data_IF_897739969749
#
_entry.id   IF_897739969749
#
_cell.length_a   1.000
_cell.length_b   1.000
_cell.length_c   1.000
_cell.angle_alpha   90.00
_cell.angle_beta   90.00
_cell.angle_gamma   90.00
#
_symmetry.space_group_name_H-M   'P 1'
#
loop_
_entity.id
_entity.type
_entity.pdbx_description
1 polymer ?
#
# COMPACT_ATOMS: atom_id res chain seq x y z
N UNK A 1 -17.73 2.29 -4.33
CA UNK A 1 -16.97 2.69 -4.34
C UNK A 1 -16.05 3.26 -3.22
N UNK A 2 -15.39 2.83 -2.07
CA UNK A 2 -14.83 2.91 -0.93
C UNK A 2 -13.56 4.43 -1.43
N UNK A 3 -13.67 4.99 -1.12
CA UNK A 3 -12.41 5.92 -0.56
C UNK A 3 -11.35 5.29 0.00
N UNK A 4 -10.16 5.06 -0.49
CA UNK A 4 -8.83 4.87 0.70
C UNK A 4 -9.01 4.88 1.21
N UNK A 5 -9.28 4.66 3.10
CA UNK A 5 -8.79 5.08 4.17
C UNK A 5 -7.20 4.85 4.10
N UNK A 6 -6.83 5.08 3.61
CA UNK A 6 -5.17 5.48 3.94
C UNK A 6 -5.33 6.46 4.90
N UNK A 7 -5.82 6.73 5.94
CA UNK A 7 -5.41 7.10 7.41
C UNK A 7 -4.76 8.45 7.19
N UNK A 8 -6.27 9.16 7.17
CA UNK A 8 -6.31 10.87 6.59
C UNK A 8 -5.07 11.29 7.60
N UNK A 9 -4.90 11.08 8.04
CA UNK A 9 -3.64 11.75 9.36
C UNK A 9 -2.06 11.74 8.31
N UNK A 10 -2.18 10.41 7.70
CA UNK A 10 -1.11 10.49 6.88
C UNK A 10 -0.88 11.09 5.53
N UNK A 11 -2.11 11.60 5.22
CA UNK A 11 -2.03 12.69 4.31
C UNK A 11 -2.02 14.02 4.59
N UNK A 12 -1.87 14.48 5.86
CA UNK A 12 -1.96 15.77 6.54
C UNK A 12 -0.48 16.31 6.35
N UNK A 13 0.33 14.96 6.93
CA UNK A 13 1.50 15.06 7.41
C UNK A 13 2.36 15.59 6.28
N UNK A 14 2.01 14.74 5.49
CA UNK A 14 2.56 14.84 3.64
C UNK A 14 2.45 16.73 3.30
N UNK A 15 0.99 16.94 3.08
CA UNK A 15 0.49 17.91 2.63
C UNK A 15 1.43 18.87 3.61
N UNK A 16 1.48 18.90 4.53
CA UNK A 16 2.29 19.37 5.86
C UNK A 16 3.76 19.87 5.84
N UNK A 17 4.21 18.77 5.41
CA UNK A 17 5.66 18.41 4.97
C UNK A 17 5.90 19.28 3.25
N UNK A 18 4.99 18.88 1.98
CA UNK A 18 5.06 19.74 1.26
C UNK A 18 5.27 21.35 1.28
N UNK A 19 4.26 21.83 2.02
CA UNK A 19 3.90 23.17 2.08
C UNK A 19 5.21 24.23 2.92
N UNK A 20 5.59 23.55 3.89
CA UNK A 20 6.45 23.80 4.78
C UNK A 20 8.21 23.45 3.51
N UNK A 21 8.48 22.54 2.83
CA UNK A 21 9.21 22.84 1.59
C UNK A 21 9.01 23.51 0.93
N UNK A 22 7.48 24.02 0.30
CA UNK A 22 7.53 25.16 -0.29
C UNK A 22 7.95 26.67 -0.35
N UNK A 23 7.61 26.36 1.07
CA UNK A 23 7.76 27.67 1.98
C UNK A 23 9.40 27.99 2.32
N UNK A 24 10.17 27.01 2.10
CA UNK A 24 11.89 26.97 2.74
C UNK A 24 12.39 27.52 0.97
N UNK A 25 11.94 27.56 -0.06
CA UNK A 25 12.35 27.50 -1.33
C UNK A 25 13.09 28.90 -1.45
N UNK A 26 14.42 29.03 -1.90
CA UNK A 26 15.14 29.66 -1.78
C UNK A 26 15.86 30.60 -0.49
N UNK A 27 16.30 29.42 0.29
CA UNK A 27 16.75 29.03 1.70
C UNK A 27 18.02 28.68 1.43
N UNK A 28 18.69 28.28 -0.14
CA UNK A 28 19.68 27.66 -0.22
C UNK A 28 20.23 26.49 -0.35
N UNK A 29 18.95 25.97 0.63
CA UNK A 29 18.72 24.43 0.85
C UNK A 29 18.71 23.42 -0.64
N UNK A 30 19.55 22.57 -0.73
CA UNK A 30 19.45 22.08 -2.00
C UNK A 30 18.41 20.62 -1.27
N UNK A 31 17.19 20.68 -2.64
CA UNK A 31 15.82 19.33 -2.34
C UNK A 31 16.65 18.34 -3.07
N UNK A 32 16.46 17.40 -2.42
CA UNK A 32 16.67 16.08 -2.61
C UNK A 32 15.49 14.85 -2.47
N UNK A 33 15.85 13.72 -3.51
CA UNK A 33 14.72 12.68 -2.89
C UNK A 33 13.19 13.37 -3.86
N UNK A 34 12.44 12.70 -3.22
CA UNK A 34 11.35 12.70 -4.43
C UNK A 34 10.82 14.41 -4.13
N UNK A 35 11.33 14.88 -3.76
CA UNK A 35 11.00 16.75 -3.26
C UNK A 35 11.69 17.03 -4.87
N UNK A 36 12.86 16.73 -4.97
CA UNK A 36 13.98 17.39 -6.12
C UNK A 36 13.31 18.00 -7.21
N UNK A 37 12.58 17.74 -7.42
CA UNK A 37 11.63 18.37 -8.85
C UNK A 37 11.67 19.66 -8.33
N UNK A 38 11.00 19.64 -6.97
CA UNK A 38 10.94 21.42 -6.89
C UNK A 38 12.20 22.81 -6.72
N UNK A 39 13.20 22.05 -7.19
CA UNK A 39 14.29 22.58 -7.52
C UNK A 39 14.43 23.40 -8.64
N UNK A 40 13.40 23.30 -9.27
CA UNK A 40 12.80 23.52 -10.83
C UNK A 40 11.46 24.56 -10.88
N UNK A 41 10.93 24.56 -9.88
CA UNK A 41 9.29 25.30 -9.65
C UNK A 41 9.22 26.36 -10.49
N UNK A 42 10.35 27.39 -10.33
CA UNK A 42 9.94 28.41 -11.32
C UNK A 42 9.42 28.30 -12.56
N UNK A 43 10.23 27.29 -13.24
CA UNK A 43 9.78 26.33 -14.46
C UNK A 43 8.52 25.94 -14.32
N UNK A 44 8.12 25.02 -13.26
CA UNK A 44 7.49 24.04 -13.21
C UNK A 44 5.69 25.05 -13.21
N UNK A 45 5.73 25.76 -12.16
CA UNK A 45 4.70 26.82 -12.41
C UNK A 45 4.31 27.38 -13.39
N UNK A 46 5.31 28.17 -14.74
CA UNK A 46 5.29 28.62 -15.60
C UNK A 46 5.18 27.70 -16.85
N UNK A 47 5.55 26.59 -17.00
CA UNK A 47 6.03 25.95 -18.70
C UNK A 47 4.52 26.03 -18.94
N UNK A 48 4.52 25.34 -20.02
CA UNK A 48 3.10 24.66 -20.93
C UNK A 48 3.49 23.67 -21.50
N UNK A 49 2.78 22.76 -21.70
CA UNK A 49 2.86 21.71 -22.53
C UNK A 49 3.24 21.91 -23.91
N UNK A 50 4.48 21.60 -24.40
CA UNK A 50 4.38 21.49 -25.60
C UNK A 50 4.24 20.51 -26.56
N UNK A 51 3.42 19.29 -25.86
CA UNK A 51 3.09 18.33 -26.68
C UNK A 51 2.49 19.00 -28.02
N UNK A 52 3.05 19.00 -29.69
CA UNK A 52 2.24 19.10 -30.78
C UNK A 52 2.03 17.61 -31.43
N UNK A 53 2.09 16.42 -31.06
CA UNK A 53 1.84 15.64 -31.43
C UNK A 53 1.45 14.36 -30.28
N UNK A 54 0.67 13.75 -30.85
CA UNK A 54 -0.11 12.79 -30.02
C UNK A 54 0.84 11.86 -29.66
N UNK A 55 1.85 11.41 -30.05
CA UNK A 55 3.24 10.47 -29.99
C UNK A 55 3.66 10.72 -28.99
N UNK A 56 4.32 12.34 -28.86
CA UNK A 56 5.08 12.87 -27.89
C UNK A 56 4.51 12.43 -26.13
N UNK A 57 2.82 12.45 -26.22
CA UNK A 57 2.36 12.27 -25.12
C UNK A 57 2.78 10.46 -24.08
N UNK A 58 3.18 10.03 -25.03
CA UNK A 58 4.11 8.78 -24.68
C UNK A 58 5.26 8.68 -23.97
N UNK A 59 5.72 10.26 -24.00
CA UNK A 59 7.28 10.00 -23.81
C UNK A 59 7.45 10.17 -22.61
N UNK A 60 8.45 9.68 -21.62
CA UNK A 60 8.29 9.62 -20.05
C UNK A 60 8.88 10.77 -19.65
N UNK A 61 9.68 11.68 -20.34
CA UNK A 61 10.02 13.41 -20.18
C UNK A 61 8.72 14.56 -19.69
N UNK A 62 8.12 14.04 -20.60
CA UNK A 62 6.47 15.13 -21.42
C UNK A 62 5.79 14.52 -20.03
N UNK A 63 5.65 13.10 -19.69
CA UNK A 63 4.82 12.81 -18.54
C UNK A 63 5.07 13.04 -17.29
N UNK A 64 6.49 12.96 -17.10
CA UNK A 64 7.03 13.52 -15.88
C UNK A 64 7.00 14.74 -15.47
N UNK A 65 6.77 15.89 -16.64
CA UNK A 65 6.84 16.96 -16.12
C UNK A 65 5.68 17.42 -16.21
N UNK A 66 4.54 16.76 -16.55
CA UNK A 66 3.13 17.38 -16.36
C UNK A 66 3.02 16.97 -14.85
N UNK A 67 3.53 15.52 -14.47
CA UNK A 67 2.71 15.07 -13.35
C UNK A 67 3.75 16.36 -12.13
N UNK A 68 5.02 16.80 -12.47
CA UNK A 68 5.74 17.39 -11.60
C UNK A 68 4.98 18.88 -11.54
N UNK A 69 4.76 19.64 -12.63
CA UNK A 69 4.02 20.52 -12.90
C UNK A 69 2.43 21.05 -12.34
N UNK A 70 1.55 19.82 -12.11
CA UNK A 70 0.76 19.48 -11.28
C UNK A 70 0.87 20.12 -10.19
N UNK A 71 1.74 18.82 -9.36
CA UNK A 71 2.25 18.83 -8.44
C UNK A 71 2.57 20.12 -7.42
N UNK A 72 3.67 20.49 -8.58
CA UNK A 72 4.10 22.19 -7.90
C UNK A 72 3.53 23.09 -7.43
N UNK A 73 2.31 23.28 -8.84
CA UNK A 73 1.26 24.16 -8.78
C UNK A 73 0.42 23.74 -7.78
N UNK A 74 -0.09 22.85 -7.66
CA UNK A 74 -0.81 22.86 -6.27
C UNK A 74 -0.31 22.54 -4.52
N UNK A 75 0.94 22.45 -4.76
CA UNK A 75 1.78 22.63 -3.57
C UNK A 75 2.04 24.60 -3.21
N UNK A 76 2.19 25.08 -4.31
CA UNK A 76 2.69 26.31 -4.46
C UNK A 76 1.35 26.88 -4.22
N UNK A 77 0.32 26.82 -4.68
CA UNK A 77 -1.09 27.65 -4.56
C UNK A 77 -1.27 27.39 -2.71
N UNK A 78 -1.47 25.99 -2.19
CA UNK A 78 -1.32 26.01 -1.04
C UNK A 78 -0.33 26.66 0.02
N UNK A 79 0.69 26.63 -0.39
CA UNK A 79 1.57 27.46 0.39
C UNK A 79 1.30 29.05 0.20
N UNK A 80 1.03 29.51 -1.01
CA UNK A 80 1.05 30.86 -0.67
C UNK A 80 -0.78 31.24 -0.19
N UNK A 81 -1.64 30.44 -0.12
CA UNK A 81 -3.25 30.22 0.53
C UNK A 81 -2.71 30.41 2.20
N UNK A 82 -2.05 29.02 2.75
CA UNK A 82 -1.26 29.04 3.69
C UNK A 82 -1.12 30.61 4.61
N UNK A 83 0.04 31.35 3.91
CA UNK A 83 0.42 32.14 4.24
C UNK A 83 -0.03 33.58 4.24
N UNK A 84 -1.11 33.34 3.53
CA UNK A 84 -1.86 34.44 4.03
C UNK A 84 -3.47 34.60 5.10
N UNK A 85 -3.35 33.07 5.73
CA UNK A 85 -3.75 33.21 7.08
C UNK A 85 -3.49 33.82 8.49
N UNK A 86 -4.09 34.09 8.81
CA UNK A 86 -3.77 35.05 10.23
C UNK A 86 -2.44 33.71 11.22
N UNK A 87 -2.89 32.69 11.18
CA UNK A 87 -2.00 31.84 11.56
C UNK A 87 -1.79 30.03 10.50
N UNK A 88 -1.09 29.90 10.71
CA UNK A 88 -0.46 28.58 9.92
C UNK A 88 -1.28 27.21 10.30
N UNK A 89 -1.82 27.08 11.64
CA UNK A 89 -2.67 25.91 12.06
C UNK A 89 -4.22 26.11 11.43
N UNK A 90 -4.94 27.15 11.65
CA UNK A 90 -5.97 27.99 10.69
C UNK A 90 -6.18 27.81 9.44
N UNK A 91 -4.86 27.94 8.55
CA UNK A 91 -4.67 27.97 7.34
C UNK A 91 -4.98 26.21 6.79
N UNK A 92 -4.09 25.12 7.73
CA UNK A 92 -4.01 23.80 7.48
C UNK A 92 -5.19 23.02 7.96
N UNK A 93 -6.28 24.04 8.03
CA UNK A 93 -7.89 23.51 8.47
C UNK A 93 -8.28 23.87 7.78
N UNK A 94 -8.76 25.10 7.34
CA UNK A 94 -9.49 25.48 6.49
C UNK A 94 -9.00 25.33 5.29
N UNK A 95 -7.85 24.91 4.52
CA UNK A 95 -7.09 24.28 3.06
C UNK A 95 -6.77 22.85 3.03
N UNK A 96 -7.75 22.21 4.14
CA UNK A 96 -7.25 20.69 4.54
C UNK A 96 -7.86 20.18 3.25
N UNK A 97 -8.73 19.75 2.50
CA UNK A 97 -8.78 19.50 1.15
C UNK A 97 -8.25 20.01 -0.19
N UNK A 98 -7.93 20.99 -0.05
CA UNK A 98 -6.75 21.46 -0.83
C UNK A 98 -5.26 20.73 -0.86
N UNK A 99 -5.12 20.64 0.70
CA UNK A 99 -3.50 20.29 1.16
C UNK A 99 -3.82 18.76 0.99
N UNK A 100 -4.84 17.67 0.82
CA UNK A 100 -5.12 16.54 0.80
C UNK A 100 -4.55 16.18 -0.54
N UNK A 101 -5.55 16.89 -1.51
CA UNK A 101 -5.23 17.12 -2.81
C UNK A 101 -3.58 16.86 -3.48
N UNK A 102 -3.20 18.11 -3.01
CA UNK A 102 -1.19 18.55 -3.39
C UNK A 102 -0.88 17.59 -3.03
N UNK A 103 -0.98 16.49 -1.69
CA UNK A 103 -0.39 15.37 -0.93
C UNK A 103 -0.69 14.04 -1.89
N UNK A 104 -2.13 13.64 -2.44
CA UNK A 104 -2.62 12.87 -3.19
C UNK A 104 -1.97 13.40 -4.87
N UNK A 105 -1.54 13.88 -5.87
CA UNK A 105 -1.49 14.25 -6.63
C UNK A 105 0.74 14.02 -6.09
N UNK A 106 1.40 15.05 -5.36
CA UNK A 106 2.80 14.10 -4.89
C UNK A 106 3.24 12.70 -5.02
N UNK A 107 2.03 12.13 -3.99
CA UNK A 107 2.28 10.52 -4.20
C UNK A 107 1.99 9.72 -5.27
N UNK A 108 1.03 10.11 -6.20
CA UNK A 108 1.07 9.60 -7.76
C UNK A 108 2.01 10.37 -8.54
N UNK A 109 2.92 11.46 -8.01
CA UNK A 109 4.31 11.55 -8.82
C UNK A 109 5.32 10.20 -8.90
N UNK A 110 5.14 10.28 -7.20
CA UNK A 110 6.41 9.35 -6.51
C UNK A 110 5.95 7.88 -7.23
N UNK A 111 4.84 7.71 -7.52
CA UNK A 111 4.32 6.01 -8.36
C UNK A 111 4.48 6.13 -9.81
N UNK A 112 4.38 7.44 -10.06
CA UNK A 112 4.66 7.76 -11.55
C UNK A 112 6.02 7.40 -12.16
N UNK A 113 7.01 7.94 -11.30
CA UNK A 113 8.39 8.33 -11.49
C UNK A 113 9.51 7.06 -11.18
N UNK A 114 8.85 6.15 -10.16
CA UNK A 114 9.30 4.67 -9.75
C UNK A 114 9.06 3.94 -10.59
N UNK A 115 7.33 3.79 -11.08
CA UNK A 115 6.61 2.86 -12.13
C UNK A 115 7.85 3.28 -13.42
N UNK A 116 7.88 4.11 -13.59
CA UNK A 116 8.00 4.87 -15.47
C UNK A 116 9.72 4.11 -15.40
N UNK A 117 10.27 4.31 -14.11
CA UNK A 117 12.05 4.19 -14.77
C UNK A 117 12.30 2.63 -14.61
N UNK A 118 11.15 1.50 -14.17
CA UNK A 118 11.54 0.01 -14.20
C UNK A 118 10.30 -0.34 -15.16
N UNK A 119 9.39 0.07 -15.71
CA UNK A 119 8.31 -0.61 -16.37
C UNK A 119 8.56 -0.64 -17.63
N UNK A 120 9.35 0.88 -18.08
CA UNK A 120 9.17 1.13 -19.35
C UNK A 120 10.27 0.36 -20.46
N UNK A 121 11.38 0.22 -19.21
CA UNK A 121 12.70 -0.44 -19.55
C UNK A 121 12.29 -2.27 -19.40
N UNK A 122 11.60 -2.68 -19.06
CA UNK A 122 11.39 -3.83 -18.92
C UNK A 122 10.46 -4.21 -20.21
N UNK A 123 9.29 -3.62 -20.74
CA UNK A 123 8.15 -3.99 -20.98
C UNK A 123 7.93 -2.41 -21.94
N UNK A 124 8.27 -2.42 -22.92
CA UNK A 124 8.45 -1.16 -24.32
C UNK A 124 7.27 -1.05 -24.89
N UNK A 125 6.58 -2.21 -24.94
CA UNK A 125 5.08 -2.40 -25.54
C UNK A 125 4.00 -2.19 -24.48
N UNK A 126 4.40 -1.84 -23.10
CA UNK A 126 2.92 -1.80 -22.31
C UNK A 126 2.63 -0.71 -22.89
N UNK A 127 0.80 -0.86 -22.73
CA UNK A 127 0.11 0.69 -22.96
C UNK A 127 -0.52 0.55 -21.55
N UNK A 128 -0.40 -0.29 -20.75
CA UNK A 128 -1.11 0.44 -19.49
C UNK A 128 -0.06 -0.44 -18.22
N UNK A 129 0.00 0.44 -17.39
CA UNK A 129 0.12 -0.15 -16.07
C UNK A 129 -0.90 0.11 -14.80
N UNK A 130 -1.12 -1.26 -14.10
CA UNK A 130 -1.94 -1.32 -13.04
C UNK A 130 -0.81 -0.96 -11.90
N UNK A 131 -1.57 -0.01 -10.42
CA UNK A 131 -0.65 0.27 -9.56
C UNK A 131 -1.53 0.28 -8.47
N UNK A 132 -0.94 -0.87 -7.68
CA UNK A 132 -2.53 -1.24 -6.42
C UNK A 132 -2.30 -0.04 -6.08
N UNK A 133 -3.69 0.26 -5.32
CA UNK A 133 -4.57 0.90 -4.91
C UNK A 133 -4.26 2.37 -5.58
N UNK A 134 -4.10 2.59 -6.68
CA UNK A 134 -3.66 3.59 -7.84
C UNK A 134 -4.76 4.00 -8.64
N UNK A 135 -4.77 2.33 -9.48
CA UNK A 135 -5.49 2.23 -10.58
C UNK A 135 -4.61 2.06 -12.04
N UNK A 136 -5.26 2.38 -12.93
CA UNK A 136 -4.34 1.81 -14.26
C UNK A 136 -3.68 3.52 -14.42
N UNK A 137 -2.41 3.31 -15.48
CA UNK A 137 -2.10 4.80 -16.26
C UNK A 137 -2.08 3.78 -17.61
N UNK A 138 -2.76 4.39 -18.15
CA UNK A 138 -3.04 4.13 -19.45
C UNK A 138 -2.71 5.34 -20.81
N UNK A 139 -1.50 4.81 -21.88
CA UNK A 139 -1.29 5.77 -22.87
C UNK A 139 -0.57 4.78 -23.89
N UNK A 140 -0.90 5.71 -24.88
CA UNK A 140 -1.01 5.43 -26.61
C UNK A 140 -0.12 6.39 -27.04
N UNK A 141 -0.05 6.00 -28.27
CA UNK A 141 0.45 6.65 -29.31
C UNK A 141 -0.14 7.98 -30.04
N UNK A 142 -1.42 8.03 -29.48
CA UNK A 142 -2.62 9.22 -29.67
C UNK A 142 -3.47 9.33 -28.08
N UNK A 143 -4.12 10.30 -27.78
CA UNK A 143 -5.21 10.35 -27.22
C UNK A 143 -5.65 9.39 -27.46
N UNK A 144 -6.74 9.35 -28.95
CA UNK A 144 -7.45 8.72 -29.14
C UNK A 144 -7.26 6.94 -28.82
N UNK A 145 -6.03 6.37 -29.16
CA UNK A 145 -5.40 5.15 -28.91
C UNK A 145 -5.37 4.85 -27.54
N UNK A 146 -4.79 6.18 -26.67
CA UNK A 146 -5.24 5.55 -24.96
C UNK A 146 -6.53 5.73 -24.72
N UNK A 147 -7.83 6.66 -24.74
CA UNK A 147 -8.56 7.26 -24.78
C UNK A 147 -9.37 5.08 -25.17
N UNK A 148 -9.48 4.58 -26.41
CA UNK A 148 -10.34 3.41 -26.68
C UNK A 148 -9.47 2.57 -25.65
N UNK A 149 -8.08 2.12 -25.30
CA UNK A 149 -7.29 1.04 -24.40
C UNK A 149 -8.46 1.34 -23.27
N UNK A 150 -8.12 2.47 -22.86
CA UNK A 150 -8.77 2.92 -21.11
C UNK A 150 -10.48 2.10 -21.35
N UNK A 151 -11.10 2.73 -22.31
CA UNK A 151 -12.48 2.03 -22.36
C UNK A 151 -12.63 0.63 -22.65
N UNK A 152 -11.63 -0.22 -23.23
CA UNK A 152 -11.56 -1.55 -23.12
C UNK A 152 -11.31 -1.96 -22.05
N UNK A 153 -10.25 -1.56 -21.52
CA UNK A 153 -10.19 -2.17 -20.04
C UNK A 153 -10.86 -2.03 -19.05
N UNK A 154 -11.82 -0.67 -18.93
CA UNK A 154 -12.69 -0.33 -18.12
C UNK A 154 -14.25 -1.82 -18.49
N UNK A 155 -13.96 -2.01 -19.43
CA UNK A 155 -14.89 -3.04 -18.93
C UNK A 155 -14.29 -4.43 -19.30
N UNK A 156 -13.23 -4.84 -19.67
CA UNK A 156 -12.80 -5.89 -19.49
C UNK A 156 -12.93 -5.99 -17.55
N UNK A 157 -12.42 -5.22 -17.25
CA UNK A 157 -12.28 -4.85 -15.29
C UNK A 157 -13.20 -5.34 -14.67
N UNK A 158 -14.93 -4.35 -15.17
CA UNK A 158 -15.64 -4.38 -14.84
C UNK A 158 -16.25 -5.97 -14.60
N UNK A 159 -16.24 -6.76 -15.85
CA UNK A 159 -16.95 -8.50 -16.82
C UNK A 159 -15.71 -9.07 -15.73
N UNK A 160 -14.42 -8.56 -15.46
CA UNK A 160 -14.16 -9.69 -14.49
C UNK A 160 -14.30 -9.59 -12.94
N UNK A 161 -14.69 -8.33 -12.34
CA UNK A 161 -15.39 -8.38 -11.09
C UNK A 161 -16.32 -8.92 -11.15
N UNK A 162 -16.82 -8.89 -11.80
CA UNK A 162 -18.89 -8.98 -11.92
C UNK A 162 -18.37 -10.91 -11.65
N UNK A 163 -17.87 -11.78 -12.88
CA UNK A 163 -17.51 -12.72 -13.13
C UNK A 163 -16.95 -13.22 -11.67
N UNK A 164 -15.84 -12.79 -11.13
CA UNK A 164 -15.21 -12.69 -9.62
C UNK A 164 -17.07 -13.00 -8.32
N UNK A 165 -17.42 -12.08 -8.37
CA UNK A 165 -18.64 -11.73 -7.79
C UNK A 165 -19.65 -12.35 -7.67
N UNK A 166 -19.55 -13.73 -9.22
CA UNK A 166 -20.49 -14.59 -9.39
C UNK A 166 -20.16 -15.61 -9.07
N UNK A 167 -19.11 -15.96 -8.21
CA UNK A 167 -18.47 -17.32 -8.44
C UNK A 167 -17.50 -17.60 -9.55
N UNK A 168 -17.18 -16.92 -10.25
CA UNK A 168 -16.63 -17.53 -11.78
C UNK A 168 -15.03 -16.85 -12.25
N UNK A 169 -14.31 -18.07 -12.56
CA UNK A 169 -12.96 -17.54 -12.87
C UNK A 169 -12.89 -16.96 -14.19
N UNK A 170 -12.57 -15.46 -14.08
CA UNK A 170 -12.59 -14.71 -15.01
C UNK A 170 -11.33 -14.84 -15.99
N UNK A 171 -10.05 -15.75 -15.65
CA UNK A 171 -8.83 -15.98 -16.11
C UNK A 171 -9.00 -17.05 -16.92
N UNK A 172 -10.37 -18.10 -17.28
CA UNK A 172 -9.99 -18.88 -17.71
C UNK A 172 -11.24 -19.10 -18.99
N UNK A 173 -11.17 -19.20 -20.14
CA UNK A 173 -12.31 -19.43 -21.14
C UNK A 173 -13.68 -20.18 -21.08
N UNK A 174 -13.63 -20.77 -20.17
CA UNK A 174 -15.20 -21.80 -19.36
C UNK A 174 -15.62 -20.85 -18.38
N UNK A 175 -14.76 -19.84 -17.71
CA UNK A 175 -15.14 -19.25 -16.23
C UNK A 175 -15.62 -20.13 -15.22
N UNK A 176 -15.16 -21.36 -15.33
CA UNK A 176 -15.45 -22.12 -14.45
C UNK A 176 -15.26 -22.03 -12.67
N UNK A 177 -16.48 -22.20 -11.73
CA UNK A 177 -15.99 -22.25 -10.30
C UNK A 177 -15.01 -21.80 -10.12
N UNK A 178 -14.69 -20.30 -9.45
CA UNK A 178 -13.49 -20.22 -8.46
C UNK A 178 -13.54 -21.28 -7.35
N UNK A 179 -11.67 -21.83 -7.49
CA UNK A 179 -11.94 -23.27 -6.19
C UNK A 179 -11.48 -22.33 -5.26
N UNK A 180 -11.65 -21.19 -4.63
CA UNK A 180 -11.42 -20.79 -3.53
C UNK A 180 -12.93 -21.04 -2.85
N UNK A 181 -14.03 -21.23 -3.52
CA UNK A 181 -15.11 -20.99 -2.65
C UNK A 181 -15.53 -22.54 -1.91
N UNK A 182 -14.96 -23.36 -2.28
CA UNK A 182 -14.45 -24.84 -2.02
C UNK A 182 -14.19 -24.98 -0.50
N UNK A 183 -13.00 -23.94 -0.64
CA UNK A 183 -11.75 -23.99 0.97
C UNK A 183 -12.33 -23.09 2.45
N UNK A 184 -13.86 -22.00 1.62
CA UNK A 184 -14.34 -21.44 3.03
C UNK A 184 -15.42 -22.84 3.74
N UNK A 185 -16.22 -23.54 2.02
CA UNK A 185 -17.36 -24.10 3.08
C UNK A 185 -16.71 -25.45 4.40
N UNK A 186 -15.43 -26.24 2.77
CA UNK A 186 -14.78 -27.37 3.96
C UNK A 186 -14.22 -26.88 5.18
N UNK A 187 -13.53 -25.58 5.42
CA UNK A 187 -13.12 -25.00 6.89
C UNK A 187 -14.64 -25.23 8.35
N UNK A 188 -15.98 -25.01 7.60
CA UNK A 188 -16.90 -24.89 7.99
C UNK A 188 -17.31 -26.14 8.59
N UNK A 189 -17.12 -27.42 8.01
CA UNK A 189 -17.70 -28.82 8.22
C UNK A 189 -16.46 -29.31 9.36
N UNK A 190 -14.96 -29.48 9.10
CA UNK A 190 -14.15 -29.53 10.17
C UNK A 190 -14.22 -29.07 11.46
N UNK A 191 -14.81 -27.87 11.77
CA UNK A 191 -15.06 -27.30 12.78
C UNK A 191 -16.25 -27.71 13.36
N UNK A 192 -17.05 -28.05 12.55
CA UNK A 192 -18.42 -28.55 12.75
C UNK A 192 -18.50 -29.99 13.96
N UNK A 193 -17.35 -30.71 13.34
CA UNK A 193 -17.23 -32.12 13.41
C UNK A 193 -16.53 -31.96 14.76
N UNK A 194 -16.01 -31.01 14.97
CA UNK A 194 -14.82 -30.64 16.13
C UNK A 194 -15.23 -30.55 17.10
N UNK A 195 -16.41 -29.32 17.06
CA UNK A 195 -17.32 -29.03 18.36
C UNK A 195 -18.03 -30.33 18.44
N UNK A 196 -18.69 -30.84 17.55
CA UNK A 196 -19.40 -32.45 17.89
C UNK A 196 -18.94 -33.24 18.99
N UNK A 197 -18.08 -33.46 18.69
CA UNK A 197 -17.11 -34.53 19.04
C UNK A 197 -16.48 -33.85 20.73
N UNK A 198 -16.06 -32.81 20.84
CA UNK A 198 -16.27 -32.34 22.14
C UNK A 198 -16.79 -31.83 23.24
N UNK A 199 -18.00 -31.55 22.53
CA UNK A 199 -19.90 -31.33 23.13
C UNK A 199 -19.65 -33.08 23.80
N UNK A 200 -19.58 -34.03 23.05
CA UNK A 200 -19.91 -35.54 23.38
C UNK A 200 -18.90 -35.55 24.62
N UNK A 201 -17.64 -35.57 24.40
CA UNK A 201 -16.29 -35.47 25.90
C UNK A 201 -16.66 -35.32 26.92
N UNK A 202 -17.19 -33.75 26.73
CA UNK A 202 -17.72 -33.24 28.13
C UNK A 202 -18.64 -33.94 28.80
N UNK A 203 -20.11 -33.89 27.54
CA UNK A 203 -21.01 -34.31 28.32
C UNK A 203 -20.75 -36.00 29.01
N UNK A 204 -19.73 -36.62 28.88
CA UNK A 204 -19.34 -37.57 29.12
C UNK A 204 -18.73 -37.87 30.41
N UNK A 205 -17.68 -36.62 30.40
CA UNK A 205 -17.08 -36.16 32.05
C UNK A 205 -18.04 -35.66 32.93
N UNK A 206 -18.77 -35.29 32.34
CA UNK A 206 -20.20 -34.58 33.20
C UNK A 206 -20.83 -35.45 33.94
N UNK A 207 -20.91 -36.56 33.35
CA UNK A 207 -21.72 -38.20 33.69
C UNK A 207 -21.09 -38.94 34.43
N UNK A 208 -20.00 -38.88 34.37
CA UNK A 208 -18.60 -39.61 35.45
C UNK A 208 -18.75 -38.63 36.51
N UNK A 209 -18.84 -37.70 36.47
CA UNK A 209 -18.60 -36.75 38.15
C UNK A 209 -19.53 -37.15 38.96
N UNK A 210 -20.87 -37.38 38.61
CA UNK A 210 -21.98 -37.62 39.73
C UNK A 210 -21.71 -38.94 40.07
N UNK A 211 -21.36 -39.88 40.12
CA UNK A 211 -20.98 -41.58 40.62
C UNK A 211 -20.12 -41.75 41.98
N UNK A 212 -19.11 -40.81 41.80
CA UNK A 212 -17.80 -40.84 42.54
C UNK A 212 -17.82 -39.73 43.99
N UNK A 213 -18.82 -39.79 44.60
CA UNK A 213 -19.13 -38.95 45.94
C UNK A 213 -19.49 -40.21 46.74
N UNK A 214 -18.39 -41.23 47.61
CA UNK A 214 -18.77 -42.02 49.14
C UNK A 214 -17.31 -42.39 49.19
N UNK A 215 -16.61 -41.97 49.83
CA UNK A 215 -15.98 -42.53 51.03
C UNK A 215 -14.31 -43.10 50.71
N UNK A 216 -13.74 -42.28 52.28
CA UNK A 216 -13.00 -43.17 53.28
C UNK A 216 -10.99 -43.17 52.83
N UNK A 217 -10.27 -42.39 53.09
CA UNK A 217 -9.60 -42.61 54.57
C UNK A 217 -8.06 -43.22 54.00
N UNK A 218 -7.29 -42.89 54.97
CA UNK A 218 -5.66 -43.48 55.25
C UNK A 218 -4.85 -43.41 54.37
N UNK A 219 -3.64 -42.54 55.43
CA UNK A 219 -2.26 -42.55 55.56
C UNK A 219 -1.19 -42.77 54.35
N UNK A 220 -0.62 -41.44 54.49
CA UNK A 220 1.33 -41.65 55.25
C UNK A 220 2.38 -41.72 54.01
N UNK A 221 2.92 -40.58 54.34
CA UNK A 221 4.87 -40.16 54.47
C UNK A 221 5.60 -41.03 53.08
N UNK A 222 6.26 -40.27 52.74
CA UNK A 222 7.33 -39.10 53.18
C UNK A 222 8.57 -38.57 52.01
N UNK A 223 9.05 -37.35 52.38
CA UNK A 223 10.44 -37.40 51.82
C UNK A 223 11.11 -37.13 50.31
N UNK A 224 11.37 -35.71 49.95
CA UNK A 224 12.36 -35.43 49.83
C UNK A 224 13.67 -36.23 48.20
N UNK A 225 14.58 -34.71 47.45
CA UNK A 225 14.21 -33.63 47.67
C UNK A 225 15.77 -32.86 46.69
N UNK A 226 16.30 -31.91 46.28
CA UNK A 226 17.20 -31.11 45.74
C UNK A 226 16.71 -31.18 44.52
N UNK A 227 17.34 -30.48 43.43
CA UNK A 227 17.77 -28.87 43.80
C UNK A 227 19.09 -29.14 43.17
N UNK A 228 19.06 -27.57 42.34
CA UNK A 228 20.39 -26.63 42.14
C UNK A 228 20.94 -26.87 40.21
N UNK A 229 21.75 -25.26 40.04
CA UNK A 229 21.57 -24.91 39.11
C UNK A 229 23.26 -24.80 38.48
N UNK A 230 23.40 -24.39 37.79
CA UNK A 230 25.36 -23.75 37.42
C UNK A 230 25.11 -23.37 35.78
N UNK A 231 25.41 -22.27 35.13
CA UNK A 231 26.39 -21.44 34.76
C UNK A 231 27.14 -21.58 34.34
N UNK A 232 27.82 -21.15 32.78
CA UNK A 232 29.42 -20.77 32.33
C UNK A 232 29.44 -20.29 31.35
N UNK A 233 30.49 -18.96 31.05
CA UNK A 233 30.46 -17.81 30.52
C UNK A 233 31.33 -17.92 29.20
N UNK A 234 30.98 -17.37 28.12
CA UNK A 234 32.44 -16.45 27.34
C UNK A 234 33.50 -17.51 26.41
N UNK A 235 33.55 -16.91 25.32
CA UNK A 235 34.26 -16.03 25.01
C UNK A 235 34.39 -15.51 23.41
N UNK A 236 35.05 -13.93 23.51
CA UNK A 236 35.36 -13.87 21.97
C UNK A 236 36.58 -14.10 21.10
N UNK A 237 36.29 -14.02 19.85
CA UNK A 237 37.53 -14.02 18.76
C UNK A 237 37.38 -13.24 16.86
N UNK A 238 38.05 -12.35 17.21
CA UNK A 238 37.77 -11.62 15.84
C UNK A 238 38.75 -12.27 14.61
N UNK A 239 38.52 -12.36 13.39
CA UNK A 239 39.84 -11.60 12.35
C UNK A 239 39.04 -11.53 11.09
N UNK A 240 39.73 -10.98 10.25
CA UNK A 240 39.29 -10.05 9.14
C UNK A 240 39.96 -10.88 7.79
N UNK A 241 40.06 -10.46 6.54
CA UNK A 241 41.15 -10.32 5.45
C UNK A 241 40.39 -10.80 4.64
N UNK A 242 40.27 -11.03 3.32
CA UNK A 242 40.48 -9.97 2.00
C UNK A 242 39.91 -10.08 0.80
N UNK A 243 39.93 -9.46 -0.41
CA UNK A 243 40.04 -9.45 -1.51
C UNK A 243 40.58 -11.20 -2.27
N UNK A 244 39.93 -10.85 -3.60
CA UNK A 244 40.36 -11.09 -4.89
C UNK A 244 39.72 -10.62 -6.25
N UNK A 245 40.64 -10.45 -7.34
CA UNK A 245 39.81 -9.84 -8.23
C UNK A 245 39.89 -10.59 -9.18
N UNK A 246 38.84 -10.46 -10.51
CA UNK A 246 38.91 -10.92 -11.52
C UNK A 246 37.64 -9.98 -12.11
#
# INVERSE_FOLDING_TARGET
>A
MGYCLVRTDKKDDVARFLVKTVAQLGSGKKLVGTTSYMGRIEHLIQCRCDVQRAEDCSKPSVILEAFETRVARMNVACARNVSKMPNPEEGFSELSSDLVEAAVAHCQLIVVSNAWSGIIKAYPKATVVLVRNHGIYVWGESWISAKTQAECYHYLFDAAIKLYQLGLDWSTPSHGPIGHAQKLLDADSDTSSIVKENIKQEKIKEAEELEEGEGVDETREHKAGGGVAGTGEDKVGVVEKAKDSG
#
